data_IF_705736113819
#
_entry.id   IF_705736113819
#
_cell.length_a   1.000
_cell.length_b   1.000
_cell.length_c   1.000
_cell.angle_alpha   90.00
_cell.angle_beta   90.00
_cell.angle_gamma   90.00
#
_symmetry.space_group_name_H-M   'P 1'
#
loop_
_entity.id
_entity.type
_entity.pdbx_description
1 polymer ?
#
# COMPACT_ATOMS: atom_id res chain seq x y z
N UNK A 1 2.67 3.12 -9.84
CA UNK A 1 3.80 3.93 -10.69
C UNK A 1 5.06 2.84 -11.14
N UNK A 2 5.70 2.05 -9.84
CA UNK A 2 6.84 1.17 -10.65
C UNK A 2 6.45 0.16 -11.36
N UNK A 3 5.42 -0.48 -11.31
CA UNK A 3 4.82 -1.72 -11.56
C UNK A 3 4.22 -1.00 -13.35
N UNK A 4 3.42 -0.23 -13.66
CA UNK A 4 3.45 0.20 -14.38
C UNK A 4 4.46 0.66 -15.50
N UNK A 5 5.29 1.45 -14.87
CA UNK A 5 7.14 0.93 -15.57
C UNK A 5 7.31 0.32 -16.14
N UNK A 6 7.18 -0.80 -15.47
CA UNK A 6 7.75 -2.31 -15.86
C UNK A 6 6.63 -2.66 -17.18
N UNK A 7 5.22 -2.23 -16.80
CA UNK A 7 4.66 -3.25 -17.98
C UNK A 7 4.45 -2.22 -19.05
N UNK A 8 5.15 -1.23 -19.07
CA UNK A 8 5.50 -0.22 -20.24
C UNK A 8 6.58 -1.01 -21.11
N UNK A 9 7.65 -1.24 -20.26
CA UNK A 9 8.72 -1.66 -20.84
C UNK A 9 8.90 -3.02 -21.19
N UNK A 10 8.09 -4.33 -20.96
CA UNK A 10 7.70 -5.88 -20.92
C UNK A 10 6.89 -5.91 -22.04
N UNK A 11 5.74 -4.60 -22.29
CA UNK A 11 4.42 -4.45 -23.11
C UNK A 11 5.33 -4.73 -25.04
N UNK A 12 4.10 -5.53 -26.04
CA UNK A 12 4.80 -5.81 -26.94
C UNK A 12 4.79 -4.16 -27.62
N UNK A 13 5.72 -4.30 -29.13
CA UNK A 13 5.65 -3.42 -29.47
C UNK A 13 4.65 -3.23 -30.24
N UNK A 14 4.26 -1.87 -30.19
CA UNK A 14 3.26 -1.49 -31.52
C UNK A 14 3.78 -0.53 -32.06
N UNK A 15 3.61 -0.44 -33.04
CA UNK A 15 3.98 0.59 -34.19
C UNK A 15 3.32 1.76 -33.59
N UNK A 16 3.95 2.90 -34.06
CA UNK A 16 3.48 3.74 -33.45
C UNK A 16 3.38 4.45 -32.20
N UNK A 17 3.67 3.82 -31.48
CA UNK A 17 3.76 3.91 -29.57
C UNK A 17 5.36 3.99 -29.31
N UNK A 18 5.70 5.20 -28.77
CA UNK A 18 6.99 5.57 -28.09
C UNK A 18 6.91 4.70 -27.02
N UNK A 19 7.92 3.29 -27.02
CA UNK A 19 8.15 2.86 -25.89
C UNK A 19 8.48 3.59 -24.08
N UNK A 20 9.31 4.40 -24.64
CA UNK A 20 10.56 5.28 -23.55
C UNK A 20 9.66 6.14 -23.08
N UNK A 21 8.88 6.69 -24.01
CA UNK A 21 7.46 8.22 -23.58
C UNK A 21 6.84 7.13 -22.83
N UNK A 22 6.54 5.62 -23.02
CA UNK A 22 5.29 5.56 -22.11
C UNK A 22 5.83 4.81 -20.52
N UNK A 23 6.97 4.79 -20.86
CA UNK A 23 7.70 4.44 -19.66
C UNK A 23 7.52 5.45 -18.47
N UNK A 24 8.58 6.78 -19.43
CA UNK A 24 8.56 8.05 -18.49
C UNK A 24 6.96 8.52 -18.39
N UNK A 25 6.06 8.34 -19.09
CA UNK A 25 4.86 8.59 -18.50
C UNK A 25 3.99 8.25 -17.38
N UNK A 26 4.51 6.95 -17.25
CA UNK A 26 3.86 5.97 -16.57
C UNK A 26 4.52 6.46 -15.00
N UNK A 27 5.90 6.67 -15.05
CA UNK A 27 6.52 7.36 -13.60
C UNK A 27 5.95 8.49 -13.53
N UNK A 28 5.40 9.33 -14.23
CA UNK A 28 5.36 10.54 -13.66
C UNK A 28 3.90 11.16 -13.66
N UNK A 29 2.79 10.30 -13.52
CA UNK A 29 1.47 10.60 -13.70
C UNK A 29 0.93 11.07 -12.92
N UNK A 30 1.28 10.20 -11.56
CA UNK A 30 1.09 10.64 -10.61
C UNK A 30 2.57 11.56 -9.09
N UNK A 31 2.75 12.05 -9.64
CA UNK A 31 4.10 12.71 -9.06
C UNK A 31 3.35 13.81 -8.26
N UNK A 32 2.01 14.51 -8.80
CA UNK A 32 1.23 15.47 -7.89
C UNK A 32 1.13 14.88 -6.65
N UNK A 33 0.54 13.80 -6.53
CA UNK A 33 0.37 13.15 -5.40
C UNK A 33 1.04 12.95 -4.08
N UNK A 34 2.55 13.22 -4.74
CA UNK A 34 3.52 13.32 -3.20
C UNK A 34 2.95 14.53 -2.49
N UNK A 35 2.59 15.81 -2.95
CA UNK A 35 1.95 16.65 -2.57
C UNK A 35 0.38 17.05 -2.10
N UNK A 36 -0.42 16.43 -3.07
CA UNK A 36 -1.73 16.46 -2.51
C UNK A 36 -2.23 15.03 -2.22
N UNK A 37 -1.58 13.91 -2.08
CA UNK A 37 -1.70 13.04 -1.26
C UNK A 37 -3.49 12.17 -2.76
N UNK A 38 -3.26 10.91 -2.33
CA UNK A 38 -3.96 10.25 -3.72
C UNK A 38 -5.61 10.60 -3.26
N UNK A 39 -6.36 11.14 -4.08
CA UNK A 39 -7.47 11.86 -4.01
C UNK A 39 -8.09 10.79 -4.36
N UNK A 40 -9.64 9.88 -3.71
CA UNK A 40 -10.06 8.96 -3.87
C UNK A 40 -11.63 9.27 -4.42
N UNK A 41 -12.32 8.54 -5.22
CA UNK A 41 -13.84 9.05 -5.28
C UNK A 41 -14.49 9.30 -3.87
N UNK A 42 -14.22 8.95 -2.87
CA UNK A 42 -14.88 8.65 -1.58
C UNK A 42 -14.87 10.27 -0.88
N UNK A 43 -13.67 10.86 -1.52
CA UNK A 43 -13.25 12.27 -0.90
C UNK A 43 -13.90 13.16 -1.28
N UNK A 44 -15.20 12.83 -2.34
CA UNK A 44 -16.15 13.95 -3.02
C UNK A 44 -15.34 15.20 -3.64
N UNK A 45 -14.33 15.32 -3.96
CA UNK A 45 -13.94 16.66 -4.77
C UNK A 45 -14.37 16.24 -6.60
N UNK A 46 -14.73 17.26 -6.38
CA UNK A 46 -14.68 17.54 -8.10
C UNK A 46 -13.42 17.74 -8.69
N UNK A 47 -14.04 17.25 -9.84
CA UNK A 47 -12.70 16.39 -10.76
C UNK A 47 -12.01 17.81 -11.41
N UNK A 48 -12.34 18.77 -11.51
CA UNK A 48 -12.10 20.10 -11.41
C UNK A 48 -10.82 20.41 -10.61
N UNK A 49 -11.64 20.54 -9.02
CA UNK A 49 -10.65 21.00 -8.14
C UNK A 49 -9.71 19.97 -7.90
N UNK A 50 -9.65 18.35 -8.07
CA UNK A 50 -8.54 17.94 -7.67
C UNK A 50 -7.58 18.00 -9.01
N UNK A 51 -7.70 17.93 -10.29
CA UNK A 51 -7.05 18.84 -11.04
C UNK A 51 -5.89 20.33 -11.18
N UNK A 52 -6.83 20.84 -10.30
CA UNK A 52 -6.73 22.51 -10.37
C UNK A 52 -5.13 22.28 -8.96
N UNK A 53 -5.49 21.34 -8.04
CA UNK A 53 -4.50 21.07 -7.14
C UNK A 53 -3.47 20.37 -7.34
N UNK A 54 -3.48 19.17 -8.36
CA UNK A 54 -2.92 18.59 -9.43
C UNK A 54 -1.63 19.31 -10.15
N UNK A 55 -2.50 20.07 -10.55
CA UNK A 55 -1.63 20.74 -11.29
C UNK A 55 -0.59 22.08 -10.74
N UNK A 56 -1.40 22.50 -9.52
CA UNK A 56 -0.56 23.47 -8.58
C UNK A 56 0.49 23.14 -8.08
N UNK A 57 0.44 21.91 -7.84
CA UNK A 57 1.34 20.60 -6.95
C UNK A 57 2.71 20.30 -8.37
N UNK A 58 2.24 20.03 -9.21
CA UNK A 58 3.10 19.84 -10.31
C UNK A 58 3.83 20.65 -11.00
N UNK A 59 3.61 21.97 -10.79
CA UNK A 59 4.01 23.69 -11.00
C UNK A 59 5.30 23.67 -9.97
N UNK A 60 4.66 23.20 -8.37
CA UNK A 60 6.04 23.39 -7.61
C UNK A 60 6.92 22.83 -7.72
N UNK A 61 6.41 21.41 -8.14
CA UNK A 61 7.94 20.41 -8.00
C UNK A 61 8.73 20.54 -9.06
N UNK A 62 8.13 21.16 -10.91
CA UNK A 62 8.75 21.43 -11.37
C UNK A 62 9.81 23.03 -11.41
N UNK A 63 9.37 23.88 -10.54
CA UNK A 63 10.42 24.69 -9.76
C UNK A 63 11.40 24.50 -8.85
N UNK A 64 10.74 23.51 -7.98
CA UNK A 64 12.21 22.71 -7.15
C UNK A 64 13.60 21.81 -7.66
N UNK A 65 12.84 21.10 -8.82
CA UNK A 65 13.98 20.85 -10.54
C UNK A 65 14.73 22.05 -10.98
N UNK A 66 14.34 23.27 -10.58
CA UNK A 66 15.30 24.43 -11.23
C UNK A 66 14.33 25.05 -12.37
N UNK A 67 13.62 24.82 -12.91
CA UNK A 67 13.12 25.70 -14.12
C UNK A 67 13.39 24.73 -15.43
N UNK A 68 14.17 23.99 -15.69
CA UNK A 68 15.16 23.60 -16.54
C UNK A 68 14.28 22.88 -17.66
N UNK A 69 15.05 22.69 -19.10
CA UNK A 69 14.15 21.34 -20.06
C UNK A 69 13.48 20.08 -19.06
N UNK A 70 13.80 19.40 -18.36
CA UNK A 70 13.68 18.43 -17.68
C UNK A 70 12.06 18.29 -17.12
N UNK A 71 12.29 19.60 -16.42
CA UNK A 71 11.00 20.13 -15.36
C UNK A 71 9.71 20.42 -16.59
N UNK A 72 10.15 21.14 -17.68
CA UNK A 72 9.06 21.03 -18.83
C UNK A 72 8.83 19.78 -19.76
N UNK A 73 9.63 18.46 -19.71
CA UNK A 73 9.25 17.24 -20.02
C UNK A 73 8.48 16.74 -19.17
N UNK A 74 8.70 16.92 -17.95
CA UNK A 74 7.55 16.35 -17.11
C UNK A 74 6.25 16.96 -16.83
N UNK A 75 6.35 18.29 -16.74
CA UNK A 75 5.00 18.67 -16.96
C UNK A 75 4.28 18.19 -18.12
N UNK A 76 4.88 18.48 -19.65
CA UNK A 76 4.22 18.22 -20.81
C UNK A 76 4.09 16.38 -20.75
N UNK A 77 4.52 15.83 -20.48
CA UNK A 77 4.33 14.56 -20.52
C UNK A 77 2.45 13.89 -19.27
N UNK A 78 2.48 15.02 -17.96
CA UNK A 78 1.68 14.91 -17.49
C UNK A 78 0.76 15.50 -17.73
N UNK A 79 0.59 16.72 -18.52
CA UNK A 79 -0.44 17.12 -18.95
C UNK A 79 -0.98 16.31 -20.54
N UNK A 80 -0.53 15.72 -21.09
CA UNK A 80 -0.43 14.88 -21.85
C UNK A 80 -1.47 13.20 -21.28
N UNK A 81 -1.04 13.40 -20.17
CA UNK A 81 -1.64 12.12 -19.60
C UNK A 81 -2.56 12.06 -19.02
N UNK A 82 -2.97 13.61 -18.67
CA UNK A 82 -4.11 14.20 -18.21
C UNK A 82 -5.12 14.39 -19.35
N UNK A 83 -4.75 15.17 -20.46
CA UNK A 83 -5.53 15.53 -21.48
C UNK A 83 -5.68 13.78 -21.97
N UNK A 84 -5.29 12.53 -21.77
CA UNK A 84 -5.57 11.68 -22.30
C UNK A 84 -5.49 11.74 -24.20
N UNK A 85 -4.39 12.57 -24.86
CA UNK A 85 -4.20 13.22 -25.79
C UNK A 85 -3.29 12.09 -26.86
N UNK A 86 -2.65 11.67 -26.20
CA UNK A 86 -1.69 10.58 -27.15
C UNK A 86 -1.99 8.96 -27.07
N UNK A 87 -1.38 8.19 -28.25
CA UNK A 87 -1.53 7.24 -28.12
C UNK A 87 -0.88 5.99 -26.90
N UNK A 88 0.45 7.15 -26.34
CA UNK A 88 1.32 6.32 -25.17
C UNK A 88 0.12 6.50 -23.93
N UNK A 89 -0.07 7.92 -23.72
CA UNK A 89 -0.99 8.00 -22.41
C UNK A 89 -2.25 7.29 -22.58
N UNK A 90 -2.70 6.91 -23.57
CA UNK A 90 -4.16 5.81 -23.46
C UNK A 90 -3.49 4.64 -22.84
N UNK A 91 -2.89 4.29 -23.33
CA UNK A 91 -1.87 2.93 -22.83
C UNK A 91 -1.71 2.80 -21.26
N UNK A 92 -1.03 4.13 -20.83
CA UNK A 92 -0.58 4.25 -19.65
C UNK A 92 -1.80 4.00 -18.76
N UNK A 93 -3.18 5.13 -19.23
CA UNK A 93 -3.95 5.10 -18.14
C UNK A 93 -4.97 3.44 -18.76
N UNK A 94 -4.67 2.69 -19.37
CA UNK A 94 -5.25 1.08 -19.65
C UNK A 94 -4.45 0.14 -18.38
N UNK A 95 -2.85 0.84 -18.24
CA UNK A 95 -2.22 0.10 -16.90
C UNK A 95 -2.55 0.46 -16.09
N UNK A 96 -2.78 1.76 -15.79
CA UNK A 96 -3.17 2.08 -13.90
C UNK A 96 -4.41 1.49 -13.69
N UNK A 97 -5.70 1.12 -15.18
CA UNK A 97 -6.63 0.44 -14.42
C UNK A 97 -6.42 -1.06 -14.13
N UNK A 98 -5.20 -1.88 -14.71
CA UNK A 98 -4.80 -3.10 -14.96
C UNK A 98 -4.33 -3.28 -13.40
N UNK A 99 -3.18 -2.27 -13.29
CA UNK A 99 -2.52 -2.15 -11.31
C UNK A 99 -3.30 -2.09 -10.94
N UNK A 100 -5.15 -1.09 -10.90
CA UNK A 100 -5.52 -1.03 -9.59
C UNK A 100 -6.56 -2.71 -9.79
N UNK A 101 -6.30 -3.30 -10.58
CA UNK A 101 -7.20 -4.65 -10.77
C UNK A 101 -6.43 -5.57 -10.28
N UNK A 102 -5.22 -5.88 -10.56
CA UNK A 102 -4.12 -6.88 -9.89
C UNK A 102 -3.80 -6.36 -8.31
N UNK A 103 -3.74 -5.55 -8.38
CA UNK A 103 -3.80 -5.11 -6.52
C UNK A 103 -5.10 -5.71 -5.85
N UNK A 104 -6.50 -5.04 -6.60
CA UNK A 104 -7.50 -5.57 -5.64
C UNK A 104 -8.06 -6.91 -5.78
N UNK A 105 -6.96 -8.23 -6.53
CA UNK A 105 -7.04 -8.96 -6.66
C UNK A 105 -6.47 -9.86 -5.57
N UNK A 106 -5.03 -9.49 -5.76
CA UNK A 106 -3.95 -9.51 -4.82
C UNK A 106 -4.35 -9.63 -3.35
N UNK A 107 -5.41 -7.93 -3.16
CA UNK A 107 -6.15 -7.95 -1.69
C UNK A 107 -7.04 -9.16 -1.63
N UNK A 108 -7.82 -9.30 -2.53
CA UNK A 108 -8.72 -10.48 -2.04
C UNK A 108 -8.38 -12.02 -1.65
N UNK A 109 -7.26 -12.09 -2.40
CA UNK A 109 -6.21 -13.50 -2.26
C UNK A 109 -5.75 -13.48 -0.71
N UNK A 110 -5.55 -12.42 -0.46
CA UNK A 110 -4.42 -12.53 1.01
C UNK A 110 -5.31 -11.99 2.22
N UNK A 111 -6.61 -11.51 1.90
CA UNK A 111 -8.47 -11.93 2.71
C UNK A 111 -8.64 -13.10 3.05
N UNK A 112 -8.52 -13.98 1.79
CA UNK A 112 -8.55 -15.54 2.12
C UNK A 112 -7.78 -16.52 2.56
N UNK A 113 -6.25 -16.06 2.04
CA UNK A 113 -5.00 -16.49 3.09
C UNK A 113 -5.27 -16.23 4.50
N UNK A 114 -5.45 -14.66 4.81
CA UNK A 114 -5.66 -14.39 6.02
C UNK A 114 -7.24 -15.45 7.15
N UNK A 115 -7.82 -15.68 6.18
CA UNK A 115 -9.20 -16.50 6.98
C UNK A 115 -8.92 -17.62 7.50
N UNK A 116 -7.97 -18.18 7.05
CA UNK A 116 -7.89 -19.53 7.26
C UNK A 116 -7.38 -19.77 8.92
N UNK A 117 -7.55 -20.17 9.85
CA UNK A 117 -7.06 -20.51 11.51
C UNK A 117 -5.51 -20.68 11.52
N UNK A 118 -5.11 -21.53 10.48
CA UNK A 118 -3.72 -21.94 11.06
C UNK A 118 -2.95 -21.29 9.90
N UNK A 119 -2.97 -20.13 9.69
CA UNK A 119 -2.26 -18.87 8.74
C UNK A 119 -1.38 -18.24 9.75
N UNK A 120 -2.07 -18.00 10.71
CA UNK A 120 -1.12 -17.15 11.93
C UNK A 120 -0.03 -18.10 12.23
N UNK A 121 0.28 -19.81 12.53
CA UNK A 121 0.85 -20.47 12.57
C UNK A 121 1.89 -20.85 11.29
N UNK A 122 1.19 -20.73 10.22
CA UNK A 122 1.88 -20.56 9.01
C UNK A 122 2.55 -19.20 8.75
N UNK A 123 2.45 -18.23 9.09
CA UNK A 123 3.32 -16.87 8.76
C UNK A 123 4.02 -16.96 10.03
N UNK A 124 3.79 -17.21 10.79
CA UNK A 124 5.61 -16.98 11.43
C UNK A 124 6.34 -18.66 11.86
N UNK A 125 6.05 -19.32 10.81
CA UNK A 125 7.15 -20.29 11.02
C UNK A 125 7.66 -20.10 9.18
N UNK A 126 7.18 -19.23 8.11
CA UNK A 126 7.65 -19.37 6.70
C UNK A 126 7.99 -17.73 6.32
N UNK A 127 7.98 -16.81 7.29
CA UNK A 127 7.96 -15.34 6.72
C UNK A 127 9.44 -14.86 6.32
N UNK A 128 10.31 -16.12 7.34
CA UNK A 128 11.92 -15.60 6.83
C UNK A 128 11.99 -16.61 5.40
N UNK A 129 11.16 -17.25 4.42
CA UNK A 129 11.28 -18.04 3.42
C UNK A 129 10.88 -17.34 2.48
N UNK A 130 9.80 -16.70 2.64
CA UNK A 130 8.39 -16.00 1.91
C UNK A 130 8.63 -14.84 2.57
N UNK A 131 9.18 -13.35 2.15
CA UNK A 131 8.55 -12.32 2.93
C UNK A 131 7.26 -11.52 1.95
N UNK A 132 7.38 -12.48 0.95
CA UNK A 132 5.78 -11.72 0.38
C UNK A 132 4.45 -11.97 1.25
N UNK A 133 4.41 -13.10 2.11
CA UNK A 133 3.70 -13.10 2.86
C UNK A 133 2.76 -12.20 3.57
N UNK A 134 0.99 -12.37 3.24
CA UNK A 134 0.57 -11.15 3.74
C UNK A 134 0.77 -11.22 5.02
N UNK A 135 1.39 -9.92 6.24
CA UNK A 135 0.90 -10.16 7.67
C UNK A 135 -0.59 -10.09 7.67
N UNK A 136 -0.45 -10.95 9.08
CA UNK A 136 -1.62 -11.54 9.52
C UNK A 136 -2.71 -10.33 10.08
N UNK A 137 -3.79 -10.31 10.21
CA UNK A 137 -4.66 -9.21 10.99
C UNK A 137 -4.62 -9.88 12.89
N UNK A 138 -3.53 -9.37 13.33
CA UNK A 138 -3.70 -9.55 14.65
C UNK A 138 -4.77 -9.17 15.55
N UNK A 139 -5.68 -9.63 16.03
CA UNK A 139 -6.63 -9.51 17.26
C UNK A 139 -5.42 -9.48 18.37
N UNK A 140 -6.10 -8.48 19.64
CA UNK A 140 -5.37 -8.53 20.96
C UNK A 140 -5.08 -9.72 21.27
N UNK A 141 -5.20 -10.59 21.30
CA UNK A 141 -5.30 -11.95 21.73
C UNK A 141 -4.39 -12.76 20.89
N UNK A 142 -3.93 -12.77 19.67
CA UNK A 142 -2.92 -12.90 18.76
C UNK A 142 -1.70 -12.69 19.13
N UNK A 143 -1.52 -11.48 19.38
CA UNK A 143 -0.46 -10.54 20.02
C UNK A 143 0.42 -11.33 21.17
N UNK A 144 -0.59 -11.53 21.77
CA UNK A 144 -0.11 -12.54 23.59
C UNK A 144 0.20 -13.71 22.82
N UNK A 145 -0.27 -14.37 22.12
CA UNK A 145 -0.09 -15.77 21.07
C UNK A 145 1.47 -15.67 20.49
N UNK A 146 1.63 -14.50 19.30
CA UNK A 146 2.98 -14.80 19.37
C UNK A 146 4.24 -14.21 19.90
N UNK A 147 3.48 -13.55 21.17
CA UNK A 147 4.99 -13.37 22.67
C UNK A 147 5.28 -15.11 22.68
N UNK A 148 4.61 -15.51 22.82
CA UNK A 148 4.76 -16.69 23.50
C UNK A 148 5.60 -18.13 22.62
N UNK A 149 5.62 -17.60 21.08
CA UNK A 149 5.87 -18.73 20.19
C UNK A 149 7.41 -17.75 20.29
N UNK A 150 7.57 -16.88 20.04
CA UNK A 150 8.84 -16.04 19.64
C UNK A 150 9.96 -15.98 21.16
N UNK A 151 9.24 -16.52 22.29
CA UNK A 151 9.82 -16.65 23.76
C UNK A 151 10.47 -17.78 24.22
N UNK A 152 9.87 -18.90 22.80
CA UNK A 152 9.78 -20.37 23.14
C UNK A 152 11.02 -20.86 22.35
N UNK A 153 12.21 -20.41 23.11
CA UNK A 153 13.40 -21.39 23.24
C UNK A 153 14.57 -20.92 23.97
N UNK A 154 14.13 -21.05 25.40
CA UNK A 154 15.21 -22.14 26.19
C UNK A 154 14.45 -22.59 27.33
N UNK A 155 14.44 -23.79 27.19
CA UNK A 155 14.46 -24.84 28.52
C UNK A 155 15.34 -25.77 28.20
N UNK A 156 16.41 -26.00 29.53
CA UNK A 156 16.51 -26.79 30.02
C UNK A 156 18.85 -25.99 30.53
N UNK A 157 18.04 -26.42 32.01
CA UNK A 157 19.85 -26.20 32.75
C UNK A 157 19.50 -25.59 33.87
N UNK A 158 18.73 -26.03 34.70
CA UNK A 158 18.90 -25.88 36.27
C UNK A 158 20.55 -25.89 37.18
N UNK A 159 20.81 -24.65 37.70
CA UNK A 159 22.56 -24.90 38.71
C UNK A 159 21.99 -23.24 39.64
N UNK A 160 21.59 -23.66 40.66
CA UNK A 160 21.98 -22.95 42.08
C UNK A 160 22.45 -21.15 42.25
N UNK A 161 21.90 -20.75 42.93
CA UNK A 161 22.18 -19.83 43.84
C UNK A 161 23.17 -19.96 44.45
N UNK A 162 24.15 -18.65 43.96
CA UNK A 162 25.07 -17.60 45.26
C UNK A 162 25.16 -16.50 44.50
N UNK A 163 24.84 -15.00 45.70
CA UNK A 163 24.80 -14.19 46.16
C UNK A 163 26.20 -13.71 46.25
N UNK A 164 26.61 -12.74 45.43
CA UNK A 164 27.65 -11.21 45.93
C UNK A 164 28.34 -10.71 44.86
N UNK A 165 27.83 -8.97 44.48
CA UNK A 165 28.34 -8.25 45.04
C UNK A 165 29.78 -8.27 43.85
N UNK A 166 29.62 -7.33 43.10
CA UNK A 166 30.21 -6.07 42.25
C UNK A 166 31.32 -6.34 41.91
N UNK A 167 31.27 -6.01 40.58
CA UNK A 167 32.25 -5.30 39.85
C UNK A 167 32.03 -5.53 38.14
N UNK A 168 32.12 -4.45 37.55
CA UNK A 168 31.67 -4.06 36.05
C UNK A 168 30.50 -4.80 35.24
N UNK A 169 30.16 -3.45 34.45
CA UNK A 169 29.52 -3.69 33.08
C UNK A 169 28.39 -4.68 32.57
N UNK A 170 27.74 -4.02 31.61
CA UNK A 170 26.29 -4.84 30.84
C UNK A 170 25.21 -4.72 32.14
N UNK A 171 24.18 -4.42 31.34
CA UNK A 171 23.34 -4.40 29.73
C UNK A 171 22.00 -3.94 29.93
N UNK A 172 21.22 -3.21 29.65
CA UNK A 172 19.74 -3.02 29.81
C UNK A 172 19.34 -3.40 28.44
N UNK A 173 18.38 -4.41 28.20
CA UNK A 173 18.11 -5.20 27.58
C UNK A 173 17.56 -4.18 25.98
N UNK A 174 17.36 -4.91 25.32
CA UNK A 174 18.07 -4.38 23.69
C UNK A 174 17.10 -4.69 22.76
N UNK A 175 15.75 -4.95 23.41
CA UNK A 175 14.35 -5.21 22.52
C UNK A 175 13.68 -4.20 22.89
N UNK A 176 13.60 -3.41 21.28
CA UNK A 176 12.98 -2.54 20.98
C UNK A 176 11.46 -2.43 20.98
N UNK A 177 10.37 -1.47 22.11
CA UNK A 177 9.30 -0.95 21.66
C UNK A 177 9.22 0.19 20.35
N UNK A 178 8.68 0.00 19.22
CA UNK A 178 8.29 0.80 18.38
C UNK A 178 7.38 1.96 18.53
N UNK A 179 7.98 3.33 18.13
CA UNK A 179 7.63 4.52 18.52
C UNK A 179 6.39 4.48 18.29
N UNK A 180 5.31 4.83 19.56
CA UNK A 180 4.03 5.42 19.83
C UNK A 180 3.48 4.74 21.13
N UNK A 181 3.79 4.50 21.78
CA UNK A 181 2.95 4.22 23.10
C UNK A 181 3.65 4.81 24.40
N UNK A 182 3.05 5.84 24.84
CA UNK A 182 3.01 7.01 26.00
C UNK A 182 2.09 6.53 26.94
N UNK A 183 2.73 5.80 27.87
CA UNK A 183 2.05 5.72 29.24
C UNK A 183 2.15 6.32 29.99
N UNK A 184 1.01 7.27 29.92
CA UNK A 184 0.81 8.55 30.88
C UNK A 184 -0.75 8.85 30.72
N UNK A 185 -1.68 8.23 31.78
CA UNK A 185 -2.95 8.22 32.57
C UNK A 185 -3.56 7.22 32.74
N UNK A 186 -3.13 6.05 33.77
CA UNK A 186 -4.66 5.94 34.50
C UNK A 186 -4.92 6.67 35.83
N UNK A 187 -6.14 7.53 35.47
CA UNK A 187 -6.85 7.56 36.66
C UNK A 187 -7.82 8.86 36.32
N UNK A 188 -9.35 8.07 35.40
CA UNK A 188 -10.87 8.48 35.42
C UNK A 188 -11.51 7.92 34.77
N UNK A 189 -12.11 6.81 35.89
CA UNK A 189 -12.73 6.32 35.43
C UNK A 189 -14.23 7.14 35.42
N UNK A 190 -15.46 6.44 34.42
CA UNK A 190 -17.09 7.78 34.59
C UNK A 190 -17.01 8.76 33.83
N UNK A 191 -17.23 8.84 32.43
CA UNK A 191 -18.59 8.61 31.92
C UNK A 191 -18.34 8.59 30.38
N UNK A 192 -18.69 8.18 29.36
CA UNK A 192 -18.99 8.55 28.29
C UNK A 192 -20.21 7.17 27.35
N UNK A 193 -20.95 7.62 28.68
CA UNK A 193 -22.52 6.40 27.30
C UNK A 193 -22.57 7.69 26.23
N UNK A 194 -22.94 6.52 24.98
CA UNK A 194 -23.46 7.29 23.48
C UNK A 194 -22.85 7.89 22.69
N UNK A 195 -21.77 7.70 22.04
CA UNK A 195 -21.84 7.85 20.21
C UNK A 195 -21.80 6.33 19.71
N UNK A 196 -23.04 5.78 19.24
CA UNK A 196 -23.14 4.86 18.86
C UNK A 196 -23.23 5.29 16.78
N UNK A 197 -22.10 4.31 16.54
CA UNK A 197 -21.56 5.02 15.08
C UNK A 197 -20.35 3.69 14.71
N UNK A 198 -20.37 2.69 14.50
CA UNK A 198 -19.58 1.18 14.02
C UNK A 198 -20.21 1.67 12.69
N UNK A 199 -19.90 2.33 11.78
CA UNK A 199 -19.98 1.82 10.73
C UNK A 199 -19.14 0.47 10.08
N UNK A 200 -19.63 -0.26 10.07
CA UNK A 200 -18.92 -1.84 9.83
C UNK A 200 -19.10 -2.19 8.22
N UNK A 201 -18.08 -2.32 8.19
CA UNK A 201 -17.07 -2.16 6.67
C UNK A 201 -18.47 -3.08 5.95
N UNK A 202 -19.60 -2.58 5.74
CA UNK A 202 -20.45 -3.28 5.01
C UNK A 202 -20.16 -3.79 3.17
N UNK A 203 -20.04 -5.29 2.84
CA UNK A 203 -19.33 -5.69 1.37
C UNK A 203 -20.57 -4.91 0.73
N UNK A 204 -21.85 -4.99 1.06
CA UNK A 204 -23.02 -4.65 0.30
C UNK A 204 -23.41 -3.10 0.33
N UNK A 205 -22.11 -2.53 0.63
CA UNK A 205 -22.45 -0.82 0.60
C UNK A 205 -22.41 0.04 -0.82
N UNK A 206 -22.19 1.22 -1.09
CA UNK A 206 -22.71 1.46 -2.36
C UNK A 206 -20.77 1.62 -2.58
N UNK A 207 -20.03 1.45 -2.17
CA UNK A 207 -18.63 1.53 -2.72
C UNK A 207 -18.61 0.01 -2.48
N UNK A 208 -18.89 -1.21 -2.08
CA UNK A 208 -18.50 -2.71 -2.31
C UNK A 208 -19.03 -2.52 -3.62
N UNK A 209 -20.73 -2.29 -3.88
CA UNK A 209 -21.39 -2.61 -5.02
C UNK A 209 -20.41 -1.78 -6.49
N UNK A 210 -19.63 -0.58 -5.60
CA UNK A 210 -19.01 -0.07 -7.36
C UNK A 210 -17.86 -0.77 -7.70
N UNK A 211 -17.20 -1.45 -6.64
CA UNK A 211 -15.87 -2.37 -6.54
C UNK A 211 -16.27 -3.53 -7.57
N UNK A 212 -17.58 -4.21 -6.51
CA UNK A 212 -17.85 -5.53 -7.06
C UNK A 212 -18.09 -5.33 -8.80
N UNK A 213 -18.81 -4.29 -8.72
CA UNK A 213 -18.92 -3.98 -10.52
C UNK A 213 -17.94 -3.82 -11.52
N UNK A 214 -16.60 -2.97 -10.74
CA UNK A 214 -15.65 -2.79 -11.49
C UNK A 214 -14.86 -4.06 -11.28
N UNK A 215 -14.76 -5.17 -10.60
CA UNK A 215 -14.34 -6.57 -10.38
C UNK A 215 -14.90 -7.46 -11.46
N UNK A 216 -16.16 -7.61 -11.13
CA UNK A 216 -16.73 -8.20 -12.29
C UNK A 216 -17.17 -7.64 -13.76
N UNK A 217 -16.80 -6.40 -14.16
CA UNK A 217 -16.01 -5.91 -15.08
C UNK A 217 -14.98 -6.40 -15.68
N UNK A 218 -13.92 -6.27 -14.78
CA UNK A 218 -12.63 -6.77 -15.10
C UNK A 218 -12.84 -8.88 -15.45
N UNK A 219 -13.27 -8.96 -14.04
CA UNK A 219 -13.28 -10.74 -14.62
C UNK A 219 -14.21 -11.09 -16.67
N UNK A 220 -15.18 -10.44 -16.56
CA UNK A 220 -15.59 -10.55 -18.10
C UNK A 220 -15.08 -9.74 -19.22
N UNK A 221 -13.93 -8.98 -18.98
CA UNK A 221 -12.87 -8.59 -20.10
C UNK A 221 -11.97 -9.78 -20.51
N UNK A 222 -13.02 -10.44 -22.19
CA UNK A 222 -12.41 -11.28 -22.52
C UNK A 222 -10.78 -11.42 -22.96
N UNK A 223 -10.07 -12.43 -22.60
CA UNK A 223 -8.38 -12.52 -22.56
C UNK A 223 -8.65 -11.79 -23.76
N UNK A 224 -7.72 -10.98 -23.76
CA UNK A 224 -6.81 -9.98 -24.82
C UNK A 224 -6.17 -11.10 -25.35
N UNK A 225 -6.39 -11.60 -26.99
CA UNK A 225 -5.71 -12.78 -27.48
C UNK A 225 -4.72 -11.73 -27.95
N UNK A 226 -3.12 -12.04 -27.17
CA UNK A 226 -2.10 -11.47 -27.55
C UNK A 226 -1.44 -12.51 -28.94
N UNK A 227 -2.00 -12.56 -30.11
CA UNK A 227 -1.68 -13.12 -30.58
C UNK A 227 0.02 -12.67 -31.06
N UNK A 228 1.04 -13.87 -30.78
CA UNK A 228 2.55 -14.04 -30.68
C UNK A 228 2.74 -14.07 -32.64
#
# INVERSE_FOLDING_TARGET
MYRMGLMALIYADIPEINRDKSIKMAIVHDIPEAIVGDITPSDGIRKHEKNRRECEALEHLCKLLGGGPRAKEIADLWMKYEKNSTPEAKIVKDFDKVEMILQALEYENDKELRSDPAYLSYYYSNVNLNPRLPPPLLSKEDWQFAQRLHGGNSTIGDRSKVNRIDTDGAGRSLFSMPPGFNSKNQESENEMDNVQGSEEWDVDGLIGRYWKKQLTVAKEAQPIDIVL
#
